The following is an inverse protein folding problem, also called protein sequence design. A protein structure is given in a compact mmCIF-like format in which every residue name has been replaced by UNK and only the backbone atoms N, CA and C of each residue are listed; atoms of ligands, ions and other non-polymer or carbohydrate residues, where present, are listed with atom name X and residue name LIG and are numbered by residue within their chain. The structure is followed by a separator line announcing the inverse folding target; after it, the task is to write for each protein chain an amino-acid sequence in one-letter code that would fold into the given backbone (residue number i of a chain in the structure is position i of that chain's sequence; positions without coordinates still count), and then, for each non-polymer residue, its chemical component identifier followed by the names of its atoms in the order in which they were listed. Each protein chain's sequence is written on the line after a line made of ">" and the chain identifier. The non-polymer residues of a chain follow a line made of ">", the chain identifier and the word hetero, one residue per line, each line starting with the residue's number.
data_IF_281455775951
#
_entry.id   IF_281455775951
#
_cell.length_a   1.000
_cell.length_b   1.000
_cell.length_c   1.000
_cell.angle_alpha   90.00
_cell.angle_beta   90.00
_cell.angle_gamma   90.00
#
_symmetry.space_group_name_H-M   'P 1'
#
loop_
_entity.id
_entity.type
_entity.pdbx_description
1 polymer ?
#
# COMPACT_ATOMS: atom_id res chain seq x y z
N UNK A 1 25.36 -2.42 15.12
CA UNK A 1 24.45 -3.21 14.08
C UNK A 1 23.24 -2.97 14.09
N UNK A 2 22.83 -2.11 12.74
CA UNK A 2 21.21 -2.06 12.60
C UNK A 2 20.63 -3.02 12.75
N UNK A 3 19.06 -2.57 12.91
CA UNK A 3 17.67 -3.77 12.80
C UNK A 3 17.83 -3.75 11.70
N UNK A 4 17.74 -4.99 11.49
CA UNK A 4 17.14 -4.80 9.80
C UNK A 4 15.51 -4.88 10.29
N UNK A 5 14.71 -4.54 9.14
CA UNK A 5 13.43 -5.07 9.06
C UNK A 5 13.44 -6.16 8.77
N UNK A 6 12.28 -7.12 9.29
CA UNK A 6 11.54 -8.16 9.17
C UNK A 6 10.17 -8.22 8.39
N UNK A 7 9.91 -9.27 7.47
CA UNK A 7 8.29 -9.40 7.57
C UNK A 7 8.09 -10.54 8.16
N UNK A 8 6.62 -10.91 8.37
CA UNK A 8 5.99 -12.00 8.55
C UNK A 8 6.22 -13.03 8.45
N UNK A 9 6.53 -13.37 6.64
CA UNK A 9 6.62 -14.03 6.27
C UNK A 9 8.34 -14.49 6.14
N UNK A 10 8.92 -15.33 5.93
CA UNK A 10 10.44 -15.56 6.04
C UNK A 10 11.00 -17.05 5.68
N UNK A 11 12.60 -17.57 6.18
CA UNK A 11 12.38 -19.10 5.82
C UNK A 11 12.01 -19.78 7.24
N UNK A 12 11.68 -19.36 8.48
CA UNK A 12 11.13 -19.41 9.50
C UNK A 12 9.70 -19.37 9.26
N UNK A 13 8.93 -18.99 8.69
CA UNK A 13 7.33 -19.22 8.53
C UNK A 13 7.17 -18.91 7.17
N UNK A 14 6.54 -19.97 6.23
CA UNK A 14 5.94 -19.70 5.36
C UNK A 14 4.47 -19.07 4.86
N UNK A 15 3.72 -19.46 5.49
CA UNK A 15 2.39 -19.05 5.57
C UNK A 15 1.80 -18.54 6.47
N UNK A 16 1.07 -17.51 6.41
CA UNK A 16 -0.13 -16.85 7.03
C UNK A 16 -1.17 -16.46 6.56
N UNK A 17 -2.86 -16.01 7.22
CA UNK A 17 -3.67 -16.40 7.04
C UNK A 17 -4.19 -14.76 6.90
N UNK A 18 -4.61 -13.75 6.29
CA UNK A 18 -4.84 -12.16 6.64
C UNK A 18 -6.16 -12.28 7.61
N UNK A 19 -6.51 -12.95 7.62
CA UNK A 19 -7.87 -13.22 8.92
C UNK A 19 -6.81 -13.33 9.99
N UNK A 20 -6.02 -14.44 10.61
CA UNK A 20 -5.18 -14.59 11.91
C UNK A 20 -4.84 -13.31 11.79
N UNK A 21 -4.19 -12.40 11.04
CA UNK A 21 -3.66 -11.38 10.95
C UNK A 21 -4.39 -9.85 11.40
N UNK A 22 -5.52 -10.04 10.58
CA UNK A 22 -6.85 -8.92 11.32
C UNK A 22 -6.79 -9.25 12.67
N UNK A 23 -7.24 -10.35 13.20
CA UNK A 23 -7.74 -10.92 14.36
C UNK A 23 -6.72 -10.37 15.45
N UNK A 24 -5.45 -10.59 15.11
CA UNK A 24 -4.18 -10.07 16.37
C UNK A 24 -4.19 -9.09 16.37
N UNK A 25 -4.06 -8.05 14.99
CA UNK A 25 -3.91 -6.30 15.03
C UNK A 25 -4.82 -5.99 15.95
N UNK A 26 -6.30 -6.06 15.65
CA UNK A 26 -7.15 -5.97 16.24
C UNK A 26 -8.05 -4.20 15.41
N UNK A 27 -8.20 -3.21 15.76
CA UNK A 27 -8.87 -2.19 15.98
C UNK A 27 -8.44 -1.21 14.73
N UNK A 28 -8.72 -1.12 13.43
CA UNK A 28 -7.29 -0.38 12.38
C UNK A 28 -7.43 0.91 12.81
N UNK A 29 -6.74 2.00 12.17
CA UNK A 29 -5.63 1.79 11.42
C UNK A 29 -4.43 0.44 12.12
N UNK A 30 -4.29 0.15 11.15
CA UNK A 30 -2.64 -1.18 10.97
C UNK A 30 -2.08 -1.54 9.85
N UNK A 31 -1.12 -1.72 10.06
CA UNK A 31 -0.17 -2.21 8.91
C UNK A 31 0.49 -3.10 9.25
N UNK A 32 0.88 -4.45 8.86
CA UNK A 32 1.87 -5.27 8.82
C UNK A 32 2.67 -5.57 7.68
N UNK A 33 4.18 -5.64 7.90
CA UNK A 33 5.42 -6.17 7.26
C UNK A 33 5.27 -7.71 6.82
N UNK A 34 4.56 -7.88 5.44
CA UNK A 34 4.39 -9.35 5.31
C UNK A 34 5.61 -10.36 4.71
N UNK A 35 6.04 -9.14 3.83
CA UNK A 35 7.57 -9.93 3.12
C UNK A 35 8.75 -8.65 3.31
N UNK A 36 9.92 -9.04 3.90
CA UNK A 36 10.64 -7.70 3.10
C UNK A 36 12.19 -8.63 2.72
N UNK A 37 12.89 -8.40 1.97
CA UNK A 37 13.98 -9.05 1.38
C UNK A 37 14.87 -7.37 0.34
N UNK A 38 15.64 -8.00 -0.22
CA UNK A 38 16.31 -7.25 -1.05
C UNK A 38 15.61 -6.56 -2.56
N UNK A 39 14.70 -7.35 -2.74
CA UNK A 39 13.60 -7.14 -3.89
C UNK A 39 12.12 -6.51 -3.79
N UNK A 40 11.77 -7.04 -2.67
CA UNK A 40 10.34 -6.42 -2.78
C UNK A 40 9.50 -6.22 -1.03
N UNK A 41 9.01 -5.45 -0.54
CA UNK A 41 8.87 -5.46 0.52
C UNK A 41 6.92 -5.14 0.42
N UNK A 42 6.37 -6.01 0.75
CA UNK A 42 4.93 -6.58 0.87
C UNK A 42 4.07 -5.89 2.02
N UNK A 43 3.59 -5.03 1.89
CA UNK A 43 2.98 -4.55 3.50
C UNK A 43 1.46 -4.44 3.31
N UNK A 44 0.76 -5.11 4.35
CA UNK A 44 -0.54 -4.96 4.38
C UNK A 44 -1.16 -3.95 5.29
N UNK A 45 -1.97 -2.96 4.74
CA UNK A 45 -2.32 -1.94 4.99
C UNK A 45 -4.20 -1.94 5.60
N UNK A 46 -4.31 -1.74 6.76
CA UNK A 46 -5.72 -1.87 7.31
C UNK A 46 -6.41 -0.28 7.70
N UNK A 47 -7.31 0.08 7.41
CA UNK A 47 -7.68 1.49 7.35
C UNK A 47 -8.98 1.59 7.47
N UNK A 48 -9.96 2.59 8.41
CA UNK A 48 -11.17 2.96 8.39
C UNK A 48 -11.32 3.75 7.14
N UNK A 49 -12.70 3.46 6.60
CA UNK A 49 -13.31 4.62 5.88
C UNK A 49 -12.80 6.52 6.26
N UNK A 50 -12.06 7.39 4.98
CA UNK A 50 -11.96 7.98 5.30
C UNK A 50 -10.51 8.36 6.46
N UNK A 51 -10.01 7.43 6.27
CA UNK A 51 -8.68 7.87 6.69
C UNK A 51 -7.58 8.73 6.24
N UNK A 52 -6.89 9.75 6.51
CA UNK A 52 -5.64 10.34 5.95
C UNK A 52 -5.07 10.01 5.23
N UNK A 53 -4.80 9.51 4.18
CA UNK A 53 -3.17 9.57 3.42
C UNK A 53 -2.43 10.88 2.12
N UNK A 54 -1.36 10.50 2.60
CA UNK A 54 -0.50 11.50 1.79
C UNK A 54 -0.41 11.28 0.72
N UNK A 55 -0.63 12.78 -0.46
CA UNK A 55 -0.36 12.76 -1.77
C UNK A 55 1.18 12.51 -2.11
N UNK A 56 1.71 11.19 -2.82
CA UNK A 56 3.33 11.87 -3.27
C UNK A 56 3.49 10.67 -4.52
N UNK A 57 4.85 10.90 -4.84
CA UNK A 57 4.91 9.66 -5.73
C UNK A 57 6.48 8.61 -5.59
N UNK A 58 6.95 7.54 -6.06
CA UNK A 58 7.62 7.07 -6.02
C UNK A 58 8.09 7.00 -7.54
N UNK A 59 9.50 6.82 -6.98
CA UNK A 59 10.77 6.22 -8.41
C UNK A 59 10.45 4.99 -8.90
N UNK A 60 9.59 4.06 -8.54
CA UNK A 60 9.29 2.84 -8.77
C UNK A 60 7.95 2.58 -8.89
N UNK A 61 7.95 1.32 -10.24
CA UNK A 61 6.04 1.33 -10.16
C UNK A 61 5.54 0.80 -8.36
N UNK A 62 4.54 1.06 -7.87
CA UNK A 62 3.81 0.40 -6.72
C UNK A 62 2.73 -0.34 -7.74
N UNK A 63 2.20 -1.34 -6.60
CA UNK A 63 0.97 -1.94 -7.08
C UNK A 63 0.07 -2.48 -5.75
N UNK A 64 -0.77 -2.99 -5.91
CA UNK A 64 -1.79 -3.58 -4.90
C UNK A 64 -2.96 -4.50 -5.36
N UNK A 65 -3.07 -4.85 -4.37
CA UNK A 65 -4.25 -5.92 -4.12
C UNK A 65 -5.15 -5.48 -3.51
N UNK A 66 -6.43 -5.51 -3.38
CA UNK A 66 -7.57 -5.24 -2.24
C UNK A 66 -8.06 -6.82 -2.05
N UNK A 67 -7.97 -6.35 -0.67
CA UNK A 67 -8.57 -8.03 0.13
C UNK A 67 -9.58 -7.78 0.27
N UNK A 68 -10.08 -5.99 1.13
CA UNK A 68 -11.36 -6.11 1.63
C UNK A 68 -11.62 -4.56 1.63
N UNK A 69 -13.14 -4.81 1.60
CA UNK A 69 -13.49 -3.15 1.27
C UNK A 69 -13.60 -2.38 0.33
N UNK A 70 -13.39 -0.85 0.24
CA UNK A 70 -13.52 -0.17 -0.77
C UNK A 70 -12.46 1.22 -0.85
N UNK A 71 -11.96 1.41 -2.05
CA UNK A 71 -10.13 2.30 -1.96
C UNK A 71 -10.44 2.97 -3.33
N UNK A 72 -10.46 4.25 -3.31
CA UNK A 72 -10.29 5.29 -4.28
C UNK A 72 -8.79 5.24 -4.58
N UNK A 73 -8.41 5.69 -5.79
CA UNK A 73 -6.33 6.31 -6.52
C UNK A 73 -6.97 7.21 -6.69
N UNK A 74 -6.85 8.15 -6.71
CA UNK A 74 -6.49 9.00 -7.88
C UNK A 74 -4.95 9.27 -8.18
N UNK A 75 -5.15 9.40 -9.52
CA UNK A 75 -3.85 9.19 -9.71
C UNK A 75 -3.05 9.94 -10.94
N UNK A 76 -2.32 11.03 -10.87
CA UNK A 76 -1.58 11.74 -11.98
C UNK A 76 -1.79 11.57 -13.71
N UNK A 77 -2.76 11.78 -14.25
CA UNK A 77 -2.50 12.16 -15.81
C UNK A 77 -3.83 11.23 -15.88
N UNK A 78 -4.75 10.40 -14.65
CA UNK A 78 -6.01 9.81 -14.92
C UNK A 78 -7.32 10.67 -14.79
N UNK A 79 -8.10 10.78 -15.45
CA UNK A 79 -9.25 11.71 -15.58
C UNK A 79 -10.49 11.63 -14.27
N UNK A 80 -9.90 10.34 -14.13
CA UNK A 80 -11.40 10.37 -12.84
C UNK A 80 -10.37 9.23 -11.86
N UNK A 81 -11.09 9.11 -10.62
CA UNK A 81 -10.08 8.10 -9.34
C UNK A 81 -10.09 6.58 -9.96
N UNK A 82 -9.44 5.92 -10.09
CA UNK A 82 -9.61 4.71 -9.99
C UNK A 82 -10.16 3.83 -8.61
N UNK A 83 -11.56 3.56 -8.92
CA UNK A 83 -12.49 3.29 -7.45
C UNK A 83 -12.13 1.33 -7.79
N UNK A 84 -11.72 1.05 -6.51
CA UNK A 84 -11.29 -0.66 -6.59
C UNK A 84 -12.09 -1.34 -4.97
N UNK A 85 -12.26 -2.55 -5.52
CA UNK A 85 -13.18 -3.30 -4.12
C UNK A 85 -12.01 -4.61 -4.19
N UNK A 86 -12.53 -5.53 -3.21
CA UNK A 86 -11.61 -6.80 -2.91
C UNK A 86 -11.69 -7.58 -4.15
N UNK A 87 -10.50 -8.20 -4.54
CA UNK A 87 -10.42 -8.66 -5.53
C UNK A 87 -9.76 -7.52 -6.97
N UNK A 88 -9.49 -6.48 -6.41
CA UNK A 88 -9.37 -5.83 -7.63
C UNK A 88 -7.71 -5.64 -7.64
N UNK A 89 -6.91 -5.23 -8.59
CA UNK A 89 -5.51 -4.97 -8.50
C UNK A 89 -5.41 -3.70 -9.10
N UNK A 90 -4.75 -2.69 -8.41
CA UNK A 90 -4.19 -1.31 -9.08
C UNK A 90 -2.54 -1.14 -9.17
N UNK A 91 -2.45 -0.53 -10.32
CA UNK A 91 -1.01 -0.31 -10.22
C UNK A 91 -0.78 1.34 -10.76
N UNK A 92 0.45 2.04 -9.73
CA UNK A 92 0.75 3.23 -10.06
C UNK A 92 1.88 3.08 -10.85
N UNK A 93 2.13 3.76 -12.47
CA UNK A 93 3.82 3.76 -12.28
C UNK A 93 4.80 4.83 -11.66
N UNK A 94 5.69 4.40 -11.82
CA UNK A 94 6.68 5.07 -11.32
C UNK A 94 6.53 6.96 -11.87
N UNK A 95 7.25 7.51 -10.85
CA UNK A 95 7.36 8.65 -10.99
C UNK A 95 5.71 9.97 -10.73
N UNK A 96 4.36 8.88 -10.64
CA UNK A 96 2.99 9.69 -11.05
C UNK A 96 3.17 9.77 -9.38
N UNK A 97 1.98 10.95 -9.17
CA UNK A 97 1.70 10.85 -7.96
C UNK A 97 0.43 10.80 -7.94
N UNK A 98 0.41 10.33 -6.56
CA UNK A 98 -1.12 9.09 -6.31
C UNK A 98 -2.11 9.48 -4.94
N UNK A 99 -3.02 9.55 -4.32
CA UNK A 99 -3.64 10.22 -3.52
C UNK A 99 -4.50 8.39 -2.92
N UNK A 100 -4.37 8.25 -2.05
CA UNK A 100 -5.26 6.96 -1.81
C UNK A 100 -6.13 7.65 -0.43
N UNK A 101 -7.49 7.13 -0.89
CA UNK A 101 -9.08 7.20 -0.31
C UNK A 101 -9.30 6.25 0.39
N UNK A 102 -9.90 5.19 1.42
CA UNK A 102 -10.32 4.44 1.73
C UNK A 102 -11.86 5.14 1.82
N UNK A 103 -12.93 4.30 0.71
CA UNK A 103 -14.30 4.40 0.72
C UNK A 103 -15.02 3.55 1.39
N UNK A 104 -16.29 3.32 1.08
CA UNK A 104 -16.79 2.66 1.85
C UNK A 104 -17.42 2.63 3.11
N UNK A 105 -18.31 1.73 3.66
CA UNK A 105 -18.67 1.29 5.12
C UNK A 105 -17.93 1.14 5.72
N UNK A 106 -16.66 0.45 5.58
CA UNK A 106 -16.27 0.13 6.78
C UNK A 106 -14.84 -0.30 6.58
N UNK A 107 -13.36 -0.55 7.09
CA UNK A 107 -12.41 -0.88 6.64
C UNK A 107 -11.90 -1.59 5.67
N UNK A 108 -10.74 -1.09 5.23
CA UNK A 108 -10.43 -1.65 3.73
C UNK A 108 -9.06 -2.63 4.34
N UNK A 109 -8.91 -3.28 3.31
CA UNK A 109 -7.24 -3.88 3.30
C UNK A 109 -6.48 -4.15 2.04
N UNK A 110 -5.64 -3.41 1.78
CA UNK A 110 -4.81 -3.47 0.55
C UNK A 110 -3.27 -4.38 1.12
N UNK A 111 -3.12 -5.30 -0.01
CA UNK A 111 -1.44 -5.65 0.39
C UNK A 111 -1.01 -4.45 -0.93
N UNK A 112 -0.21 -3.83 -0.31
CA UNK A 112 1.27 -2.76 -1.19
C UNK A 112 2.12 -3.56 -1.60
N UNK A 113 2.80 -3.75 -2.89
CA UNK A 113 4.09 -3.93 -3.28
C UNK A 113 4.84 -3.35 -3.78
N UNK A 114 5.82 -2.98 -3.02
CA UNK A 114 7.40 -2.27 -4.02
C UNK A 114 8.48 -2.66 -3.89
N UNK A 115 9.54 -2.19 -4.80
CA UNK A 115 10.91 -2.21 -3.99
C UNK A 115 11.20 -1.69 -2.94
N UNK A 116 12.34 -2.24 -2.16
CA UNK A 116 12.75 -2.01 -1.03
C UNK A 116 13.40 -0.66 -1.13
N UNK A 117 13.31 0.45 -0.45
CA UNK A 117 13.96 1.83 -0.62
C UNK A 117 13.21 2.82 -0.49
N UNK A 118 12.02 2.77 -1.28
CA UNK A 118 10.96 3.43 -1.70
C UNK A 118 10.09 4.15 -0.43
N UNK A 119 10.24 5.54 -0.68
CA UNK A 119 9.40 6.68 0.54
C UNK A 119 8.86 7.79 -0.55
N UNK A 120 7.82 8.04 0.44
CA UNK A 120 7.23 8.99 0.25
C UNK A 120 7.86 10.38 -0.32
N UNK A 121 7.56 10.74 -1.77
CA UNK A 121 8.03 12.12 -2.56
C UNK A 121 6.75 12.79 -2.60
N UNK A 122 7.24 14.42 -2.28
CA UNK A 122 5.91 15.20 -2.01
C UNK A 122 6.62 16.59 -3.33
N UNK A 123 7.46 16.45 -3.50
CA UNK A 123 8.15 17.45 -4.76
C UNK A 123 9.23 17.04 -5.65
N UNK A 124 8.73 17.47 -6.84
CA UNK A 124 9.18 17.54 -8.36
C UNK A 124 9.72 18.82 -7.98
N UNK A 125 11.59 18.35 -9.24
CA UNK A 125 12.34 19.37 -9.61
C UNK A 125 10.97 20.60 -10.62
N UNK A 126 11.49 21.67 -10.77
CA UNK A 126 10.87 22.36 -11.66
C UNK A 126 10.68 22.20 -13.10
N UNK A 127 9.30 21.84 -13.88
CA UNK A 127 9.21 21.93 -14.94
C UNK A 127 9.01 19.65 -15.29
N UNK A 128 9.78 19.51 -14.39
CA UNK A 128 9.66 18.06 -14.13
C UNK A 128 8.43 17.02 -13.96
N UNK A 129 7.97 16.07 -15.02
CA UNK A 129 6.98 15.73 -14.96
C UNK A 129 6.89 13.87 -14.84
N UNK A 130 5.73 13.42 -14.64
CA UNK A 130 6.13 11.82 -14.73
C UNK A 130 6.54 11.08 -15.69
#
# INVERSE_FOLDING_TARGET
>A
MEATMKGLLGPGQLHARVEEIKRAKGTPPWTEKVVVNDQIVGTLICQPPGHPNDRHYHLADEWWVVLEGEIDWEIEGQPAPVHARAGDLVLVPANHFHHIRPTGRGPSIRLAITPPGEFHRHEREPGAGP
#
